data_IF_558909502943
#
_entry.id   IF_558909502943
#
_cell.length_a   1.000
_cell.length_b   1.000
_cell.length_c   1.000
_cell.angle_alpha   90.00
_cell.angle_beta   90.00
_cell.angle_gamma   90.00
#
_symmetry.space_group_name_H-M   'P 1'
#
loop_
_entity.id
_entity.type
_entity.pdbx_description
1 polymer ?
#
# COMPACT_ATOMS: atom_id res chain seq x y z
N UNK A 1 -0.08 8.13 0.73
CA UNK A 1 -0.77 8.03 0.23
C UNK A 1 -1.60 8.21 -1.18
N UNK A 2 -1.90 9.07 -1.65
CA UNK A 2 -2.68 9.49 -2.94
C UNK A 2 -1.32 9.49 -4.14
N UNK A 3 -0.24 9.15 -3.85
CA UNK A 3 0.72 9.15 -4.46
C UNK A 3 0.51 7.43 -5.26
N UNK A 4 0.51 6.79 -4.00
CA UNK A 4 0.92 5.28 -4.68
C UNK A 4 -0.84 4.55 -4.79
N UNK A 5 -1.81 5.86 -4.78
CA UNK A 5 -3.48 5.00 -5.91
C UNK A 5 -3.23 5.35 -7.11
N UNK A 6 -2.20 5.59 -7.75
CA UNK A 6 -2.21 5.29 -9.10
C UNK A 6 -3.55 6.48 -10.36
N UNK A 7 -3.83 7.23 -9.01
CA UNK A 7 -5.09 8.21 -9.82
C UNK A 7 -6.70 7.37 -9.65
N UNK A 8 -6.25 6.44 -8.71
CA UNK A 8 -7.76 5.44 -8.64
C UNK A 8 -8.28 5.48 -7.89
N UNK A 9 -9.70 6.20 -7.57
CA UNK A 9 -9.98 6.13 -6.29
C UNK A 9 -10.62 5.03 -5.00
N UNK A 10 -10.72 3.88 -6.52
CA UNK A 10 -10.63 2.30 -5.65
C UNK A 10 -9.90 2.57 -4.97
N UNK A 11 -8.51 2.72 -5.31
CA UNK A 11 -7.45 1.98 -4.70
C UNK A 11 -7.01 2.99 -3.65
N UNK A 12 -7.10 4.18 -4.04
CA UNK A 12 -7.01 4.92 -2.39
C UNK A 12 -7.90 4.48 -1.01
N UNK A 13 -9.23 4.10 -1.58
CA UNK A 13 -10.42 3.94 -0.56
C UNK A 13 -9.84 2.65 -0.02
N UNK A 14 -9.25 1.16 -0.79
CA UNK A 14 -8.66 0.63 -0.66
C UNK A 14 -7.32 0.90 0.20
N UNK A 15 -5.94 1.56 0.32
CA UNK A 15 -5.48 1.76 0.72
C UNK A 15 -5.86 2.80 2.16
N UNK A 16 -6.65 3.32 2.09
CA UNK A 16 -6.93 4.51 3.41
C UNK A 16 -7.78 3.19 4.50
N UNK A 17 -8.60 2.23 3.92
CA UNK A 17 -8.97 1.34 4.91
C UNK A 17 -8.07 0.43 5.84
N UNK A 18 -7.34 0.43 4.98
CA UNK A 18 -6.30 -0.53 5.51
C UNK A 18 -5.32 -0.08 6.62
N UNK A 19 -4.84 0.88 6.24
CA UNK A 19 -4.39 1.59 7.63
C UNK A 19 -4.95 2.00 8.26
N UNK A 20 -6.22 2.45 8.30
CA UNK A 20 -7.02 2.41 9.25
C UNK A 20 -7.28 1.17 9.63
N UNK A 21 -7.66 0.80 9.48
CA UNK A 21 -7.31 -1.07 10.02
C UNK A 21 -6.18 -1.04 11.05
N UNK A 22 -4.91 -1.06 10.32
CA UNK A 22 -3.69 -1.15 11.23
C UNK A 22 -3.96 -0.31 12.64
N UNK A 23 -4.20 1.08 12.63
CA UNK A 23 -3.88 2.09 13.54
C UNK A 23 -5.01 1.60 14.47
N UNK A 24 -6.48 0.78 14.35
CA UNK A 24 -7.24 0.75 15.05
C UNK A 24 -6.55 -1.02 15.60
N UNK A 25 -5.83 -1.63 15.22
CA UNK A 25 -5.21 -2.82 15.84
C UNK A 25 -3.99 -1.90 16.71
N UNK A 26 -3.91 -1.23 16.35
CA UNK A 26 -2.57 -0.22 17.54
C UNK A 26 -2.67 0.69 18.28
N UNK A 27 -4.53 0.82 18.88
CA UNK A 27 -5.04 2.19 19.92
C UNK A 27 -4.05 2.86 19.27
N UNK A 28 -3.33 3.88 18.36
CA UNK A 28 -3.61 4.88 18.07
C UNK A 28 -4.99 5.91 18.15
N UNK A 29 -4.72 6.99 18.75
CA UNK A 29 -5.98 7.97 18.23
C UNK A 29 -6.49 8.57 16.94
N UNK A 30 -5.42 8.76 16.48
CA UNK A 30 -4.58 9.75 15.48
C UNK A 30 -4.01 8.83 14.41
N UNK A 31 -4.02 9.36 13.05
CA UNK A 31 -3.14 8.79 11.70
C UNK A 31 -2.17 9.61 11.39
N UNK A 32 -1.03 9.09 11.95
CA UNK A 32 0.28 9.35 11.28
C UNK A 32 1.20 9.26 10.84
N UNK A 33 1.77 9.89 9.71
CA UNK A 33 2.65 9.53 8.44
C UNK A 33 3.45 8.51 8.62
N UNK A 34 4.26 8.16 10.16
CA UNK A 34 4.90 6.93 9.94
C UNK A 34 4.48 5.94 10.54
N UNK A 35 3.40 5.65 11.08
CA UNK A 35 2.08 4.39 11.08
C UNK A 35 1.63 4.45 9.33
N UNK A 36 1.34 5.04 8.81
CA UNK A 36 1.17 5.47 7.11
C UNK A 36 1.86 4.51 6.96
N UNK A 37 3.32 4.99 6.88
CA UNK A 37 4.48 4.35 6.03
C UNK A 37 4.57 2.78 6.28
N UNK A 38 4.42 2.81 7.53
CA UNK A 38 4.78 1.44 7.84
C UNK A 38 3.88 0.43 7.88
N UNK A 39 2.34 1.19 7.58
CA UNK A 39 1.04 0.03 7.36
C UNK A 39 1.11 -0.21 5.63
N UNK A 40 1.59 0.92 4.66
CA UNK A 40 1.78 0.17 3.83
C UNK A 40 2.86 -0.46 3.31
N UNK A 41 3.97 -0.32 3.68
CA UNK A 41 4.84 -1.40 4.18
C UNK A 41 4.65 -3.00 4.26
N UNK A 42 3.66 -2.68 5.23
CA UNK A 42 3.78 -4.65 5.72
C UNK A 42 2.25 -4.87 4.84
N UNK A 43 1.96 -4.12 4.02
CA UNK A 43 0.86 -3.61 2.86
C UNK A 43 1.76 -4.48 1.42
N UNK A 44 3.15 -4.31 1.85
CA UNK A 44 3.70 -4.22 0.50
C UNK A 44 3.61 -3.89 -0.87
N UNK A 45 3.39 -2.81 -0.59
CA UNK A 45 2.98 -1.51 -1.44
C UNK A 45 3.95 -0.50 -1.11
N UNK A 46 4.58 -0.18 -2.57
CA UNK A 46 5.81 0.35 -2.87
C UNK A 46 5.39 2.02 -3.14
N UNK A 47 6.86 3.17 -3.22
CA UNK A 47 6.50 4.40 -3.91
C UNK A 47 5.47 4.71 -4.76
N UNK A 48 5.56 3.83 -5.96
CA UNK A 48 4.91 4.13 -6.55
C UNK A 48 3.40 3.21 -7.02
N UNK A 49 2.96 2.68 -5.83
CA UNK A 49 2.07 1.90 -5.43
C UNK A 49 1.54 0.08 -6.00
N UNK A 50 2.69 -0.40 -6.39
CA UNK A 50 2.93 -1.41 -7.08
C UNK A 50 3.09 -1.98 -5.93
N UNK A 51 2.19 -3.29 -5.92
CA UNK A 51 1.61 -4.47 -4.58
C UNK A 51 2.77 -5.67 -5.23
N UNK A 52 2.83 -6.58 -4.69
CA UNK A 52 4.00 -8.11 -4.64
C UNK A 52 3.05 -8.55 -5.77
N UNK A 53 1.99 -8.85 -5.91
CA UNK A 53 1.07 -9.73 -7.03
C UNK A 53 1.82 -8.43 -8.78
N UNK A 54 1.91 -7.17 -8.34
CA UNK A 54 2.46 -6.25 -9.74
C UNK A 54 3.99 -7.03 -10.02
N UNK A 55 4.47 -6.74 -8.55
CA UNK A 55 5.97 -7.03 -8.52
C UNK A 55 6.49 -8.06 -9.57
N UNK A 56 5.52 -9.36 -8.96
CA UNK A 56 5.62 -10.57 -9.72
C UNK A 56 5.39 -10.80 -10.98
N UNK A 57 4.50 -10.37 -10.83
CA UNK A 57 3.95 -10.20 -12.86
C UNK A 57 4.91 -9.83 -13.24
N UNK A 58 5.49 -8.87 -13.27
CA UNK A 58 6.80 -8.33 -14.04
C UNK A 58 7.78 -8.72 -13.95
N UNK A 59 8.24 -9.46 -12.90
CA UNK A 59 9.38 -10.38 -12.39
C UNK A 59 9.24 -11.82 -13.71
N UNK A 60 7.73 -12.35 -14.09
CA UNK A 60 7.35 -13.16 -14.63
C UNK A 60 7.98 -12.95 -15.92
N UNK A 61 7.52 -11.87 -16.45
CA UNK A 61 7.65 -10.81 -17.63
C UNK A 61 9.00 -10.33 -18.14
N UNK A 62 9.97 -10.44 -17.49
CA UNK A 62 11.33 -9.98 -17.24
C UNK A 62 12.00 -11.20 -16.89
N UNK A 63 12.10 -12.43 -16.30
CA UNK A 63 12.83 -13.27 -16.41
C UNK A 63 12.60 -14.61 -17.26
N UNK A 64 10.88 -14.53 -18.08
CA UNK A 64 10.75 -15.18 -19.06
C UNK A 64 11.38 -14.95 -20.23
N UNK A 65 12.95 -15.91 -20.14
CA UNK A 65 13.80 -16.07 -21.52
C UNK A 65 14.28 -17.11 -21.26
#
# INVERSE_FOLDING_TARGET
MAKRSRGTPRVANRLLKRVRDFQQVNNDEIIHIDTTKHSLELLQVDDQGLDYIDHKMMNCILTTV
#
